data_IF_527304262645
#
_entry.id   IF_527304262645
#
_cell.length_a   1.000
_cell.length_b   1.000
_cell.length_c   1.000
_cell.angle_alpha   90.00
_cell.angle_beta   90.00
_cell.angle_gamma   90.00
#
_symmetry.space_group_name_H-M   'P 1'
#
loop_
_entity.id
_entity.type
_entity.pdbx_description
1 polymer ?
#
# COMPACT_ATOMS: atom_id res chain seq x y z
N UNK A 1 23.87 36.14 -11.91
CA UNK A 1 22.35 36.55 -12.70
C UNK A 1 21.96 35.24 -13.37
N UNK A 2 20.52 34.72 -12.66
CA UNK A 2 20.36 33.29 -12.99
C UNK A 2 19.04 33.87 -14.35
N UNK A 3 19.58 33.02 -15.41
CA UNK A 3 18.68 33.00 -16.79
C UNK A 3 17.65 32.15 -16.85
N UNK A 4 16.12 33.34 -16.43
CA UNK A 4 14.63 32.90 -16.48
C UNK A 4 14.07 31.95 -17.70
N UNK A 5 14.29 30.54 -18.03
CA UNK A 5 13.99 29.86 -18.91
C UNK A 5 12.18 30.22 -19.23
N UNK A 6 11.52 31.04 -19.96
CA UNK A 6 10.04 30.93 -20.26
C UNK A 6 9.61 29.48 -20.91
N UNK A 7 8.52 29.08 -20.31
CA UNK A 7 7.80 28.31 -20.65
C UNK A 7 7.05 27.88 -21.54
N UNK A 8 6.84 27.51 -22.63
CA UNK A 8 5.70 27.73 -23.77
C UNK A 8 4.91 27.38 -23.58
N UNK A 9 3.69 27.84 -23.89
CA UNK A 9 2.23 27.98 -23.86
C UNK A 9 2.18 26.68 -25.14
N UNK A 10 1.47 25.51 -24.96
CA UNK A 10 1.00 24.76 -26.12
C UNK A 10 -0.30 25.55 -26.15
N UNK A 11 -0.85 26.45 -27.50
CA UNK A 11 -2.27 26.63 -27.93
C UNK A 11 -3.02 25.17 -27.87
N UNK A 12 -3.71 24.75 -27.11
CA UNK A 12 -4.61 24.22 -27.33
C UNK A 12 -5.49 24.40 -28.98
N UNK A 13 -5.52 23.74 -29.63
CA UNK A 13 -6.07 23.72 -31.14
C UNK A 13 -7.98 23.17 -30.86
N UNK A 14 -8.48 23.94 -31.09
CA UNK A 14 -10.15 24.12 -30.59
C UNK A 14 -10.64 23.39 -32.14
N UNK A 15 -10.90 22.10 -31.74
CA UNK A 15 -11.78 21.07 -32.38
C UNK A 15 -12.92 21.66 -32.66
N UNK A 16 -13.30 21.89 -34.43
CA UNK A 16 -14.95 22.05 -35.03
C UNK A 16 -15.82 20.98 -34.66
N UNK A 17 -16.51 21.32 -33.61
CA UNK A 17 -17.86 20.68 -34.32
C UNK A 17 -18.48 20.55 -35.60
N UNK A 18 -18.57 19.56 -35.85
CA UNK A 18 -19.41 19.12 -36.94
C UNK A 18 -20.76 19.11 -36.52
N UNK A 19 -21.65 19.94 -37.23
CA UNK A 19 -23.05 19.50 -37.44
C UNK A 19 -23.82 18.60 -38.15
N UNK A 20 -24.10 17.67 -37.00
CA UNK A 20 -24.95 16.52 -37.88
C UNK A 20 -26.56 16.77 -38.02
N UNK A 21 -26.46 16.96 -39.23
CA UNK A 21 -28.09 17.38 -40.07
C UNK A 21 -28.68 16.24 -39.16
N UNK A 22 -29.87 16.57 -38.11
CA UNK A 22 -30.79 15.14 -37.88
C UNK A 22 -31.96 15.20 -39.49
N UNK A 23 -31.50 13.86 -39.80
CA UNK A 23 -32.66 13.26 -40.61
C UNK A 23 -33.95 12.82 -39.79
N UNK A 24 -34.62 13.09 -40.25
CA UNK A 24 -36.61 13.09 -39.53
C UNK A 24 -36.64 11.47 -40.39
N UNK A 25 -36.51 10.62 -39.05
CA UNK A 25 -36.77 9.07 -39.28
C UNK A 25 -38.90 9.43 -39.54
N UNK A 26 -39.35 9.21 -40.88
CA UNK A 26 -41.11 8.92 -40.39
C UNK A 26 -40.95 7.66 -40.33
N UNK A 27 -41.89 7.50 -38.58
CA UNK A 27 -42.02 6.35 -38.19
C UNK A 27 -42.98 5.93 -39.19
N UNK A 28 -43.04 4.44 -39.42
CA UNK A 28 -43.21 3.05 -39.88
C UNK A 28 -43.87 2.25 -39.09
N UNK A 29 -45.38 2.26 -38.82
CA UNK A 29 -45.61 1.29 -37.66
C UNK A 29 -45.44 0.17 -38.24
N UNK A 30 -45.25 -0.87 -37.10
CA UNK A 30 -44.79 -2.36 -37.13
C UNK A 30 -45.91 -3.02 -37.34
N UNK A 31 -45.50 -4.09 -39.10
CA UNK A 31 -46.70 -4.85 -39.39
C UNK A 31 -46.45 -5.81 -38.41
N UNK A 32 -47.62 -6.30 -37.66
CA UNK A 32 -48.05 -6.87 -36.70
C UNK A 32 -47.92 -8.51 -37.86
N UNK A 33 -47.44 -8.37 -38.89
CA UNK A 33 -47.50 -10.10 -39.11
C UNK A 33 -46.47 -10.36 -40.33
N UNK A 34 -45.02 -10.30 -40.07
CA UNK A 34 -44.26 -10.68 -41.05
C UNK A 34 -44.12 -12.34 -40.66
N UNK A 35 -44.49 -13.21 -41.73
CA UNK A 35 -44.63 -14.59 -41.33
C UNK A 35 -43.13 -15.20 -41.34
N UNK A 36 -42.45 -15.68 -40.20
CA UNK A 36 -41.59 -15.02 -39.59
C UNK A 36 -40.98 -17.01 -38.81
N UNK A 37 -40.71 -17.80 -40.37
CA UNK A 37 -40.58 -18.91 -40.60
C UNK A 37 -39.52 -19.26 -39.70
N UNK A 38 -38.96 -20.22 -38.45
CA UNK A 38 -38.55 -21.15 -37.98
C UNK A 38 -37.90 -20.58 -36.32
N UNK A 39 -38.48 -19.95 -35.99
CA UNK A 39 -38.31 -20.01 -34.31
C UNK A 39 -38.58 -21.06 -33.41
N UNK A 40 -37.51 -22.24 -33.69
CA UNK A 40 -37.94 -23.22 -32.59
C UNK A 40 -36.63 -23.08 -31.01
N UNK A 41 -37.27 -23.38 -30.26
CA UNK A 41 -36.47 -22.77 -28.88
C UNK A 41 -35.71 -23.66 -28.56
N UNK A 42 -34.15 -23.40 -28.27
CA UNK A 42 -33.63 -24.07 -27.91
C UNK A 42 -33.79 -25.50 -27.30
N UNK A 43 -33.34 -26.75 -27.77
CA UNK A 43 -33.62 -28.30 -26.58
C UNK A 43 -32.99 -27.85 -25.38
N UNK A 44 -32.01 -27.28 -24.90
CA UNK A 44 -32.23 -26.55 -23.30
C UNK A 44 -32.87 -26.54 -22.20
N UNK A 45 -34.10 -26.48 -22.71
CA UNK A 45 -34.76 -25.83 -21.70
C UNK A 45 -35.51 -26.80 -20.77
N UNK A 46 -34.52 -27.64 -20.15
CA UNK A 46 -34.76 -27.83 -18.84
C UNK A 46 -34.81 -26.71 -18.02
N UNK A 47 -35.99 -26.43 -17.70
CA UNK A 47 -36.48 -24.87 -17.16
C UNK A 47 -37.15 -24.85 -16.03
N UNK A 48 -37.21 -25.98 -15.63
CA UNK A 48 -37.42 -26.09 -13.45
C UNK A 48 -36.74 -25.39 -12.91
N UNK A 49 -35.74 -24.63 -13.15
CA UNK A 49 -34.97 -24.15 -12.35
C UNK A 49 -34.83 -23.14 -12.23
N UNK A 50 -35.58 -22.17 -13.54
CA UNK A 50 -35.91 -20.63 -13.72
C UNK A 50 -37.43 -20.19 -13.32
N UNK A 51 -38.05 -21.23 -13.61
CA UNK A 51 -39.59 -21.45 -13.31
C UNK A 51 -40.10 -21.38 -11.84
N UNK A 52 -38.98 -22.33 -11.38
CA UNK A 52 -39.58 -22.04 -10.10
C UNK A 52 -39.46 -20.89 -9.09
N UNK A 53 -37.85 -20.86 -9.58
CA UNK A 53 -37.25 -19.36 -8.94
C UNK A 53 -38.15 -18.27 -9.27
N UNK A 54 -38.67 -17.80 -10.49
CA UNK A 54 -39.68 -17.23 -10.96
C UNK A 54 -41.06 -17.17 -10.18
N UNK A 55 -41.46 -18.36 -9.75
CA UNK A 55 -42.50 -18.54 -9.14
C UNK A 55 -42.17 -18.18 -7.48
N UNK A 56 -41.48 -18.73 -7.06
CA UNK A 56 -41.21 -18.39 -5.92
C UNK A 56 -41.07 -16.48 -5.38
N UNK A 57 -39.90 -16.04 -6.29
CA UNK A 57 -40.36 -14.78 -6.57
C UNK A 57 -41.22 -14.16 -6.72
N UNK A 58 -42.39 -14.57 -7.03
CA UNK A 58 -43.95 -14.04 -7.32
C UNK A 58 -44.70 -14.31 -5.98
N UNK A 59 -44.48 -15.47 -5.78
CA UNK A 59 -45.25 -15.85 -4.04
C UNK A 59 -44.64 -14.89 -2.77
N UNK A 60 -43.14 -14.80 -3.02
CA UNK A 60 -42.81 -13.97 -2.37
C UNK A 60 -42.96 -12.60 -2.31
N UNK A 61 -43.17 -11.85 -3.74
CA UNK A 61 -43.89 -10.51 -3.71
C UNK A 61 -44.90 -10.30 -3.27
N UNK A 62 -46.04 -11.65 -3.65
CA UNK A 62 -47.47 -11.86 -3.05
C UNK A 62 -47.77 -11.45 -1.61
N UNK A 63 -46.52 -12.03 -0.94
CA UNK A 63 -46.88 -11.99 0.84
C UNK A 63 -46.28 -11.17 1.36
N UNK A 64 -45.19 -10.25 0.63
CA UNK A 64 -44.98 -8.99 1.38
C UNK A 64 -46.47 -8.14 0.83
N UNK A 65 -47.41 -8.33 -0.14
CA UNK A 65 -48.23 -7.24 -0.16
C UNK A 65 -49.88 -7.74 0.49
N UNK A 66 -49.89 -9.37 1.08
CA UNK A 66 -51.05 -9.52 1.37
C UNK A 66 -51.23 -9.14 2.79
N UNK A 67 -49.96 -8.61 3.14
CA UNK A 67 -50.39 -8.61 4.85
C UNK A 67 -50.78 -7.16 5.49
N UNK A 68 -50.39 -6.04 4.61
CA UNK A 68 -50.52 -4.77 4.59
C UNK A 68 -51.40 -3.60 3.90
N UNK A 69 -52.85 -4.36 3.77
CA UNK A 69 -53.87 -3.26 3.69
C UNK A 69 -53.67 -1.85 3.72
N UNK A 70 -53.46 -1.00 3.44
CA UNK A 70 -53.17 0.45 4.07
C UNK A 70 -53.96 1.35 4.59
N UNK A 71 -55.08 0.60 4.29
CA UNK A 71 -56.87 1.27 5.10
C UNK A 71 -56.79 0.34 5.95
N UNK A 72 -56.24 -0.54 6.69
CA UNK A 72 -57.13 -1.74 7.88
C UNK A 72 -55.97 -1.74 8.99
N UNK A 73 -54.47 -1.66 8.82
CA UNK A 73 -53.49 -1.72 9.60
C UNK A 73 -53.27 0.06 10.25
N UNK A 74 -54.05 0.88 9.44
CA UNK A 74 -53.71 2.24 10.80
C UNK A 74 -54.64 2.42 11.86
N UNK A 75 -55.65 1.57 12.04
CA UNK A 75 -56.83 1.53 13.00
C UNK A 75 -56.77 0.72 14.01
N UNK A 76 -55.77 -0.14 13.89
CA UNK A 76 -55.72 -1.26 14.97
C UNK A 76 -54.34 -1.39 16.04
N UNK A 77 -53.66 -0.41 15.61
CA UNK A 77 -52.50 -0.50 16.43
C UNK A 77 -52.91 0.67 17.67
N UNK A 78 -52.59 0.04 18.88
CA UNK A 78 -52.31 1.17 20.01
C UNK A 78 -51.36 1.51 20.28
N UNK A 79 -51.86 3.19 19.83
CA UNK A 79 -51.34 4.73 19.65
C UNK A 79 -49.84 4.30 20.94
N UNK A 80 -48.63 4.39 20.90
CA UNK A 80 -47.16 4.10 21.92
C UNK A 80 -48.30 5.29 22.98
N UNK A 81 -47.61 5.45 24.11
CA UNK A 81 -48.03 5.86 25.26
C UNK A 81 -46.87 6.97 25.11
N UNK A 82 -46.33 7.55 24.29
CA UNK A 82 -45.87 9.03 24.50
C UNK A 82 -46.32 9.83 25.24
N UNK A 83 -45.17 10.63 25.64
CA UNK A 83 -46.20 11.95 26.36
C UNK A 83 -46.52 12.92 25.21
N UNK A 84 -47.76 13.63 25.41
CA UNK A 84 -48.06 14.55 24.59
C UNK A 84 -47.20 15.46 24.10
N UNK A 85 -45.58 15.62 24.61
CA UNK A 85 -44.93 16.68 24.31
C UNK A 85 -44.26 15.98 23.67
N UNK A 86 -43.48 14.62 23.34
CA UNK A 86 -42.77 13.44 22.76
C UNK A 86 -43.11 13.69 21.22
N UNK A 87 -44.64 13.01 21.63
CA UNK A 87 -45.63 12.98 20.23
C UNK A 87 -45.37 14.35 18.84
N UNK A 88 -45.60 15.37 19.98
CA UNK A 88 -45.63 16.83 19.08
C UNK A 88 -44.24 16.89 18.32
N UNK A 89 -42.91 16.31 19.29
CA UNK A 89 -41.74 16.41 18.45
C UNK A 89 -41.52 15.49 17.57
N UNK A 90 -41.91 14.80 17.42
CA UNK A 90 -42.18 13.25 16.88
C UNK A 90 -42.88 13.63 15.33
N UNK A 91 -44.06 14.33 15.29
CA UNK A 91 -44.67 15.08 14.35
C UNK A 91 -44.02 16.03 13.24
N UNK A 92 -43.50 16.83 14.88
CA UNK A 92 -42.36 17.97 13.91
C UNK A 92 -41.04 17.52 13.45
N UNK A 93 -41.09 16.60 14.12
CA UNK A 93 -39.13 15.53 12.98
C UNK A 93 -39.64 15.13 12.09
N UNK A 94 -40.88 14.20 12.26
CA UNK A 94 -41.40 13.65 11.02
C UNK A 94 -42.11 14.73 9.41
N UNK A 95 -42.71 16.04 9.81
CA UNK A 95 -42.82 16.87 8.79
C UNK A 95 -41.90 17.55 8.34
N UNK A 96 -40.51 17.60 9.39
CA UNK A 96 -39.36 18.35 9.06
C UNK A 96 -38.36 17.32 7.90
N UNK A 97 -38.64 16.09 8.57
CA UNK A 97 -38.14 15.10 7.49
C UNK A 97 -38.31 14.56 6.11
N UNK A 98 -39.68 15.03 6.05
CA UNK A 98 -40.52 14.66 4.85
C UNK A 98 -40.11 16.22 3.73
N UNK A 99 -39.87 17.41 4.93
CA UNK A 99 -39.68 18.50 3.76
C UNK A 99 -38.47 18.51 2.97
N UNK A 100 -37.88 18.05 4.39
CA UNK A 100 -36.02 18.36 3.72
C UNK A 100 -35.38 17.32 3.51
N UNK A 101 -36.72 16.05 3.39
CA UNK A 101 -35.95 15.05 2.58
C UNK A 101 -34.59 14.96 1.49
N UNK A 102 -34.97 15.66 0.57
CA UNK A 102 -33.80 16.54 -0.24
C UNK A 102 -32.85 17.17 -0.02
N UNK A 103 -32.90 17.94 1.19
CA UNK A 103 -31.61 19.06 1.48
C UNK A 103 -31.35 17.72 2.72
N UNK A 104 -31.50 16.87 3.43
CA UNK A 104 -31.08 15.95 4.37
C UNK A 104 -30.34 14.75 3.41
N UNK A 105 -30.76 14.20 1.98
CA UNK A 105 -30.01 13.77 1.35
C UNK A 105 -29.00 14.38 0.41
N UNK A 106 -28.98 15.17 -0.14
CA UNK A 106 -27.97 16.08 -0.25
C UNK A 106 -26.90 16.20 0.62
N UNK A 107 -27.13 17.10 1.93
CA UNK A 107 -26.20 16.84 2.76
C UNK A 107 -25.26 15.66 2.88
N UNK A 108 -25.95 14.78 3.47
CA UNK A 108 -25.40 13.39 3.57
C UNK A 108 -24.73 13.19 2.23
N UNK A 109 -24.96 12.98 1.20
CA UNK A 109 -24.19 13.10 -0.03
C UNK A 109 -22.49 14.02 -0.29
N UNK A 110 -22.91 14.87 0.50
CA UNK A 110 -21.89 16.18 0.36
C UNK A 110 -20.84 15.51 1.85
N UNK A 111 -21.51 15.31 2.85
CA UNK A 111 -20.44 14.44 3.93
C UNK A 111 -20.29 13.49 3.62
N UNK A 112 -20.43 12.13 2.83
CA UNK A 112 -19.89 10.82 2.30
C UNK A 112 -18.55 11.47 1.62
N UNK A 113 -18.80 12.57 0.24
CA UNK A 113 -18.04 12.57 -0.47
C UNK A 113 -16.63 13.56 0.42
N UNK A 114 -17.15 14.55 1.12
CA UNK A 114 -16.24 15.05 1.95
C UNK A 114 -14.87 13.78 3.34
N UNK A 115 -16.07 12.88 3.79
CA UNK A 115 -15.59 11.85 4.08
C UNK A 115 -14.51 10.95 3.27
N UNK A 116 -14.80 10.45 1.91
CA UNK A 116 -13.91 9.55 1.18
C UNK A 116 -13.22 10.65 0.68
N UNK A 117 -12.66 11.75 0.57
CA UNK A 117 -11.61 12.57 0.22
C UNK A 117 -10.74 12.66 1.21
N UNK A 118 -11.51 12.65 2.55
CA UNK A 118 -10.10 12.87 3.69
C UNK A 118 -10.06 11.44 4.48
N UNK A 119 -10.62 10.37 3.68
CA UNK A 119 -9.91 8.92 3.93
C UNK A 119 -9.03 8.59 2.89
N UNK A 120 -8.84 9.16 1.75
CA UNK A 120 -8.11 8.97 0.49
C UNK A 120 -6.67 9.91 0.83
N UNK A 121 -6.98 11.13 1.33
CA UNK A 121 -5.89 11.84 1.65
C UNK A 121 -5.12 11.83 2.93
N UNK A 122 -5.90 11.14 3.78
CA UNK A 122 -5.50 9.99 5.39
C UNK A 122 -4.54 8.71 4.48
N UNK A 123 -5.05 8.27 4.02
CA UNK A 123 -4.60 6.88 2.97
C UNK A 123 -3.19 7.32 2.15
N UNK A 124 -2.93 8.45 1.27
CA UNK A 124 -1.94 8.93 0.85
C UNK A 124 -0.97 9.67 1.87
N UNK A 125 -1.03 10.12 2.65
CA UNK A 125 -0.04 10.83 3.96
C UNK A 125 0.63 9.56 4.98
N UNK A 126 -0.32 8.86 4.88
CA UNK A 126 -0.03 7.36 5.77
C UNK A 126 0.79 6.29 4.85
N UNK A 127 0.70 6.45 3.45
CA UNK A 127 1.59 5.71 2.34
C UNK A 127 2.70 6.61 2.28
N UNK A 128 2.55 8.04 2.34
CA UNK A 128 3.62 8.76 2.12
C UNK A 128 5.05 8.57 3.12
N UNK A 129 4.51 8.73 4.62
CA UNK A 129 5.14 8.68 5.84
C UNK A 129 5.85 7.09 5.81
N UNK A 130 5.11 6.62 4.90
CA UNK A 130 5.65 4.78 5.30
C UNK A 130 6.63 4.88 4.39
N UNK A 131 6.84 5.24 3.51
CA UNK A 131 7.83 5.66 2.55
C UNK A 131 8.94 6.62 2.83
N UNK A 132 8.90 7.30 3.14
CA UNK A 132 9.66 8.16 4.22
C UNK A 132 10.57 7.57 5.21
N UNK A 133 9.51 7.12 5.68
CA UNK A 133 10.22 5.80 6.61
C UNK A 133 11.83 5.03 6.12
N UNK A 134 11.00 4.53 5.74
CA UNK A 134 12.19 3.11 4.56
C UNK A 134 12.72 3.90 4.18
N UNK A 135 12.88 5.16 3.01
CA UNK A 135 13.65 6.05 2.63
C UNK A 135 14.76 5.99 3.49
N UNK A 136 14.48 7.12 4.89
CA UNK A 136 15.35 7.11 5.73
C UNK A 136 16.54 5.81 6.50
N UNK A 137 15.89 5.27 6.52
CA UNK A 137 16.22 4.25 7.09
C UNK A 137 17.49 3.23 5.97
N UNK A 138 16.62 3.27 4.88
CA UNK A 138 18.20 2.91 3.39
C UNK A 138 19.07 4.18 3.62
N UNK A 139 18.61 5.43 3.65
CA UNK A 139 19.69 6.18 2.96
C UNK A 139 20.74 5.73 4.63
N UNK A 140 20.23 5.73 5.57
CA UNK A 140 21.03 5.78 7.05
C UNK A 140 22.13 4.37 6.63
N UNK A 141 21.70 3.10 6.47
CA UNK A 141 22.26 2.15 5.82
C UNK A 141 23.31 2.24 4.69
N UNK A 142 23.23 3.29 3.84
CA UNK A 142 23.98 3.57 2.67
C UNK A 142 25.11 4.71 3.30
N UNK A 143 24.46 5.60 4.39
CA UNK A 143 25.88 6.54 4.90
C UNK A 143 26.73 5.56 5.59
N UNK A 144 26.08 4.26 6.57
CA UNK A 144 27.36 3.59 7.40
C UNK A 144 27.81 2.59 6.52
N UNK A 145 27.29 2.06 5.16
CA UNK A 145 28.26 1.65 4.40
C UNK A 145 29.33 2.05 4.27
N UNK A 146 29.35 3.78 3.33
CA UNK A 146 29.79 4.26 2.83
C UNK A 146 30.97 4.98 3.76
N UNK A 147 30.78 5.03 5.06
CA UNK A 147 31.50 5.53 6.17
C UNK A 147 32.47 3.86 6.37
N UNK A 148 32.26 3.02 6.59
CA UNK A 148 32.72 2.20 6.54
C UNK A 148 33.90 2.12 5.70
N UNK A 149 33.52 1.69 4.04
CA UNK A 149 34.39 2.05 3.15
C UNK A 149 35.83 2.82 3.23
N UNK A 150 34.97 4.10 3.62
CA UNK A 150 36.02 5.28 3.81
C UNK A 150 37.16 4.97 4.94
N UNK A 151 36.64 4.56 5.80
CA UNK A 151 37.67 4.20 7.38
C UNK A 151 38.23 3.35 6.92
N UNK A 152 37.97 1.73 5.97
CA UNK A 152 39.36 0.87 5.35
C UNK A 152 40.37 1.96 4.49
N UNK A 153 39.42 2.76 3.79
CA UNK A 153 40.46 3.54 2.65
C UNK A 153 41.62 3.91 3.99
N UNK A 154 41.25 4.57 4.92
CA UNK A 154 41.80 5.77 5.79
C UNK A 154 42.88 5.28 6.51
N UNK A 155 42.59 3.70 6.74
CA UNK A 155 43.48 2.55 7.48
C UNK A 155 44.56 2.04 6.64
N UNK A 156 44.40 1.86 5.29
CA UNK A 156 45.62 1.89 4.41
C UNK A 156 46.63 2.79 4.26
N UNK A 157 46.50 3.78 4.72
CA UNK A 157 47.17 5.18 4.71
C UNK A 157 47.67 5.82 5.86
N UNK A 158 47.05 5.12 7.04
CA UNK A 158 47.34 5.22 8.51
C UNK A 158 48.88 4.86 8.46
N UNK A 159 49.38 5.62 8.89
CA UNK A 159 51.06 4.73 9.56
C UNK A 159 51.00 4.13 11.10
N UNK A 160 50.32 4.80 11.99
CA UNK A 160 49.97 4.61 13.08
C UNK A 160 48.13 3.99 13.38
N UNK A 161 47.87 2.90 13.71
CA UNK A 161 46.69 2.24 13.77
C UNK A 161 46.37 2.08 15.22
N UNK A 162 45.43 2.47 15.76
CA UNK A 162 44.54 2.49 17.30
C UNK A 162 42.77 1.64 16.86
N UNK A 163 43.01 1.12 17.95
CA UNK A 163 41.60 0.16 17.96
C UNK A 163 40.46 1.23 17.30
N UNK A 164 40.09 2.06 17.58
CA UNK A 164 38.93 2.87 17.45
C UNK A 164 38.90 3.24 15.28
N UNK A 165 40.71 3.10 15.01
CA UNK A 165 40.36 2.84 13.40
C UNK A 165 40.23 2.23 12.64
N UNK A 166 39.70 0.68 12.99
CA UNK A 166 39.32 -0.25 12.78
C UNK A 166 38.24 -0.39 12.02
N UNK A 167 37.88 -0.62 11.61
CA UNK A 167 36.23 -0.67 11.29
C UNK A 167 35.84 -1.65 11.13
N UNK A 168 34.43 -2.13 12.18
CA UNK A 168 33.99 -3.56 12.24
C UNK A 168 32.23 -3.21 11.29
N UNK A 169 32.23 -4.38 10.70
CA UNK A 169 31.54 -5.14 9.97
C UNK A 169 29.80 -4.74 10.76
N UNK A 170 29.61 -4.12 11.52
CA UNK A 170 28.43 -4.40 12.33
C UNK A 170 27.31 -3.37 12.48
N UNK A 171 25.86 -3.78 12.19
CA UNK A 171 25.24 -2.80 12.56
C UNK A 171 24.42 -2.58 13.76
N UNK A 172 24.72 -1.09 14.37
CA UNK A 172 25.23 -0.63 15.20
C UNK A 172 26.16 -0.91 16.60
N UNK A 173 26.05 -1.46 17.80
CA UNK A 173 26.88 -1.43 19.28
C UNK A 173 27.47 -3.11 19.19
N UNK A 174 26.79 -4.17 19.29
CA UNK A 174 26.55 -5.62 19.28
C UNK A 174 27.39 -6.08 18.32
N UNK A 175 28.19 -7.10 18.43
CA UNK A 175 28.67 -8.15 18.02
C UNK A 175 28.02 -9.85 17.63
N UNK A 176 27.03 -9.24 16.92
CA UNK A 176 26.06 -10.93 16.89
C UNK A 176 26.75 -10.79 15.35
N UNK A 177 26.14 -11.99 15.12
CA UNK A 177 25.83 -12.80 13.81
C UNK A 177 24.96 -12.13 13.00
N UNK A 178 23.51 -11.91 13.28
CA UNK A 178 22.71 -10.73 12.83
C UNK A 178 22.82 -9.50 12.59
N UNK A 179 23.98 -8.74 13.59
CA UNK A 179 24.46 -7.75 12.98
C UNK A 179 25.46 -7.26 11.74
N UNK A 180 26.33 -8.53 11.55
CA UNK A 180 27.14 -8.98 10.30
C UNK A 180 26.00 -9.18 9.22
N UNK A 181 25.20 -9.98 9.42
CA UNK A 181 24.15 -10.33 8.23
C UNK A 181 23.60 -9.42 7.55
N UNK A 182 22.92 -8.71 8.24
CA UNK A 182 22.19 -7.14 8.81
C UNK A 182 23.12 -6.14 7.34
N UNK A 183 24.83 -5.69 7.92
CA UNK A 183 25.17 -5.27 7.04
C UNK A 183 25.70 -5.48 6.04
N UNK A 184 26.23 -6.81 5.60
CA UNK A 184 27.16 -7.09 4.91
C UNK A 184 25.87 -7.72 3.59
N UNK A 185 25.09 -8.29 3.82
CA UNK A 185 23.60 -8.94 2.80
C UNK A 185 23.07 -8.35 2.30
N UNK A 186 22.75 -7.81 1.06
CA UNK A 186 21.68 -7.08 0.50
C UNK A 186 20.79 -7.65 0.18
N UNK A 187 19.22 -7.77 0.59
CA UNK A 187 17.92 -8.56 0.32
C UNK A 187 17.66 -8.44 -0.89
N UNK A 188 18.48 -6.90 -1.64
CA UNK A 188 17.92 -6.73 -2.99
C UNK A 188 19.12 -7.34 -4.08
N UNK A 189 20.13 -8.05 -3.65
CA UNK A 189 21.27 -8.03 -4.21
C UNK A 189 21.18 -9.99 -4.41
N UNK A 190 22.06 -9.85 -5.42
CA UNK A 190 22.38 -11.55 -6.25
C UNK A 190 22.52 -11.82 -5.21
N UNK A 191 22.41 -13.29 -4.80
CA UNK A 191 23.29 -14.58 -4.00
C UNK A 191 24.70 -14.56 -4.60
N UNK A 192 25.06 -14.65 -5.73
CA UNK A 192 26.14 -14.44 -6.08
C UNK A 192 27.13 -13.20 -5.69
N UNK A 193 26.64 -12.19 -5.69
CA UNK A 193 27.28 -11.49 -4.87
C UNK A 193 27.21 -10.97 -3.80
N UNK A 194 26.37 -10.95 -3.16
CA UNK A 194 26.32 -11.58 -1.85
C UNK A 194 27.55 -12.43 -1.35
N UNK A 195 27.45 -13.14 -2.08
CA UNK A 195 28.61 -14.24 -1.37
C UNK A 195 30.18 -13.74 -2.14
N UNK A 196 30.03 -12.90 -3.04
CA UNK A 196 31.21 -11.81 -3.25
C UNK A 196 31.88 -10.77 -2.29
N UNK A 197 31.22 -10.66 -2.07
CA UNK A 197 31.43 -9.22 -0.97
C UNK A 197 31.73 -10.25 0.37
N UNK A 198 30.59 -11.04 0.98
CA UNK A 198 31.69 -11.84 2.10
C UNK A 198 33.20 -12.40 2.01
N UNK A 199 32.95 -13.20 0.82
CA UNK A 199 34.57 -13.70 0.55
C UNK A 199 35.56 -12.52 0.64
N UNK A 200 35.62 -11.40 0.30
CA UNK A 200 36.09 -9.89 -0.21
C UNK A 200 36.38 -10.07 2.11
N UNK A 201 35.36 -9.61 2.28
CA UNK A 201 35.64 -9.01 3.71
C UNK A 201 36.08 -10.47 4.93
N UNK A 202 35.92 -11.40 4.89
CA UNK A 202 36.74 -12.36 5.02
C UNK A 202 37.81 -12.79 4.50
N UNK A 203 38.42 -12.48 3.62
CA UNK A 203 39.49 -12.04 3.35
C UNK A 203 40.22 -10.91 4.57
N UNK A 204 39.54 -9.92 4.05
CA UNK A 204 40.03 -8.54 4.91
C UNK A 204 40.54 -8.77 6.44
N UNK A 205 39.31 -9.90 7.12
CA UNK A 205 39.25 -10.08 8.36
C UNK A 205 39.81 -11.21 9.02
N UNK A 206 40.82 -11.94 7.76
CA UNK A 206 41.42 -12.93 8.11
C UNK A 206 42.49 -12.38 9.00
N UNK A 207 42.69 -13.38 10.37
CA UNK A 207 43.32 -12.79 11.25
C UNK A 207 44.85 -12.40 11.63
N UNK A 208 45.39 -13.97 10.76
CA UNK A 208 46.87 -13.82 9.71
C UNK A 208 47.43 -12.72 8.94
N UNK A 209 46.68 -12.35 8.21
CA UNK A 209 46.47 -11.26 7.11
C UNK A 209 46.53 -9.73 8.08
N UNK A 210 45.65 -9.66 8.68
CA UNK A 210 45.24 -8.51 9.99
C UNK A 210 46.47 -8.48 10.70
N UNK A 211 46.79 -9.62 11.25
CA UNK A 211 47.95 -9.45 12.33
C UNK A 211 49.23 -8.66 11.32
N UNK A 212 49.68 -9.82 10.25
CA UNK A 212 50.73 -9.27 8.99
C UNK A 212 50.67 -7.47 8.83
N UNK A 213 49.49 -7.33 8.79
CA UNK A 213 49.29 -5.51 8.05
C UNK A 213 49.12 -4.57 8.45
N UNK A 214 48.41 -4.71 9.75
CA UNK A 214 47.66 -3.85 10.84
C UNK A 214 48.33 -3.68 12.30
N UNK A 215 48.48 -5.15 12.40
CA UNK A 215 49.21 -5.06 14.16
C UNK A 215 50.83 -4.56 14.08
N UNK A 216 51.54 -5.04 13.11
CA UNK A 216 52.80 -4.21 13.17
C UNK A 216 52.54 -2.99 13.47
N UNK A 217 51.73 -2.00 13.22
CA UNK A 217 51.31 -0.72 13.11
C UNK A 217 50.43 -0.36 14.01
N UNK A 218 50.36 -1.32 14.87
CA UNK A 218 49.04 -0.78 16.27
C UNK A 218 49.59 -0.50 17.31
N UNK A 219 49.53 0.75 17.72
CA UNK A 219 50.01 1.56 18.75
C UNK A 219 48.50 1.17 20.03
N UNK A 220 48.68 0.77 20.68
CA UNK A 220 48.20 0.29 21.84
C UNK A 220 48.60 -0.61 23.52
N UNK A 221 47.80 -0.80 24.18
CA UNK A 221 48.31 -1.81 25.26
C UNK A 221 48.09 -3.31 24.83
N UNK A 222 48.92 -4.45 25.13
CA UNK A 222 48.75 -5.33 24.80
C UNK A 222 47.57 -6.00 24.80
N UNK A 223 46.73 -5.99 25.82
CA UNK A 223 45.65 -6.25 26.46
C UNK A 223 44.10 -6.05 25.28
N UNK A 224 44.77 -4.85 25.01
CA UNK A 224 43.94 -4.35 23.39
C UNK A 224 44.03 -5.09 22.36
N UNK A 225 45.64 -5.26 21.75
CA UNK A 225 45.81 -6.09 21.10
C UNK A 225 44.71 -7.60 20.85
N UNK A 226 44.71 -7.82 22.27
CA UNK A 226 43.95 -8.98 22.28
C UNK A 226 42.63 -9.41 22.35
N UNK A 227 41.96 -8.42 22.33
CA UNK A 227 40.65 -8.09 22.54
C UNK A 227 40.39 -7.62 20.87
N UNK A 228 41.29 -6.97 20.17
CA UNK A 228 41.00 -6.49 18.71
C UNK A 228 41.27 -7.95 17.85
N UNK A 229 42.14 -8.68 18.15
CA UNK A 229 42.69 -10.29 17.75
C UNK A 229 41.11 -11.04 18.16
N UNK A 230 40.67 -10.77 19.40
CA UNK A 230 39.75 -11.78 19.82
C UNK A 230 38.20 -11.26 19.29
N UNK A 231 38.12 -9.99 19.06
CA UNK A 231 37.07 -9.42 17.85
C UNK A 231 37.06 -9.88 16.74
N UNK A 232 38.64 -10.20 16.33
CA UNK A 232 38.38 -10.06 14.38
C UNK A 232 38.05 -11.75 14.80
N UNK A 233 38.49 -13.06 15.27
CA UNK A 233 38.55 -14.45 15.39
C UNK A 233 36.96 -14.45 15.41
N UNK A 234 35.92 -13.75 16.22
CA UNK A 234 34.77 -13.86 16.09
C UNK A 234 34.20 -13.34 15.04
N UNK A 235 34.52 -12.13 14.45
CA UNK A 235 34.03 -11.90 12.94
C UNK A 235 34.19 -12.76 12.15
N UNK A 236 35.88 -13.33 12.12
CA UNK A 236 36.29 -14.21 11.02
C UNK A 236 34.68 -15.59 11.15
N UNK A 237 34.53 -16.13 12.28
CA UNK A 237 33.65 -17.27 12.60
C UNK A 237 32.34 -16.52 12.53
N UNK A 238 31.83 -15.51 12.31
CA UNK A 238 30.47 -15.21 11.84
C UNK A 238 30.63 -15.05 10.26
N UNK A 239 32.02 -14.65 9.18
CA UNK A 239 31.61 -14.71 7.95
C UNK A 239 31.81 -16.21 7.31
N UNK A 240 32.76 -17.05 7.97
CA UNK A 240 32.83 -18.60 8.01
C UNK A 240 31.35 -19.16 7.89
N UNK A 241 30.44 -19.03 9.11
CA UNK A 241 29.06 -19.11 9.34
C UNK A 241 28.11 -18.60 8.06
N UNK A 242 27.47 -17.18 7.60
CA UNK A 242 27.15 -16.38 6.77
C UNK A 242 27.68 -17.53 5.73
N UNK A 243 28.71 -17.73 5.26
CA UNK A 243 29.42 -18.29 3.69
C UNK A 243 28.87 -19.52 3.93
N UNK A 244 28.95 -20.39 4.83
CA UNK A 244 27.99 -21.72 5.08
C UNK A 244 26.88 -21.83 4.70
N UNK A 245 26.10 -20.96 5.16
CA UNK A 245 24.57 -20.69 4.74
C UNK A 245 24.04 -20.17 3.52
N UNK A 246 25.20 -19.88 2.96
CA UNK A 246 24.94 -19.14 1.55
C UNK A 246 25.34 -20.10 0.25
#
# INVERSE_FOLDING_TARGET
>A
MPKLRFKENERKKKTKHSGRRHREKYYEPPRLYEEETGWAPPSSASKYDQDQAWRERLFEAMMDDEGQDPFYTQYTQPTPRMSDEEHRQYIVDGMYRRKHADEIAEEERRKAERAKRKAEKERVRQEQERNDRLYRQLLEQTTDKTRFIDRWKRLEHLEIVHKKDIPWPISGKSFSLEAVRQFLIDPSASEADNKKKVRKEQARYHPDKFVTRYMRRFQGSDRERERVMAHINEISGFLNELWSQM
#
